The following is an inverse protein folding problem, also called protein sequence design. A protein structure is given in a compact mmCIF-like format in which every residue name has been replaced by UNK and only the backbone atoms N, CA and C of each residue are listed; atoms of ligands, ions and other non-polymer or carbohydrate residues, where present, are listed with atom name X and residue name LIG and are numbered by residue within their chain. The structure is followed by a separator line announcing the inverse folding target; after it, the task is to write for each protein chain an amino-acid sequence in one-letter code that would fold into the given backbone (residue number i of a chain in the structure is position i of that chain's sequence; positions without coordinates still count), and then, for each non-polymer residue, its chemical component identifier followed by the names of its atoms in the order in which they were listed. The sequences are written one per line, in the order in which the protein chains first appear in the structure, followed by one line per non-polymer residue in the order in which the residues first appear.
data_IF_952207711715
#
_entry.id   IF_952207711715
#
_cell.length_a   1.000
_cell.length_b   1.000
_cell.length_c   1.000
_cell.angle_alpha   90.00
_cell.angle_beta   90.00
_cell.angle_gamma   90.00
#
_symmetry.space_group_name_H-M   'P 1'
#
loop_
_entity.id
_entity.type
_entity.pdbx_description
1 polymer ?
#
# COMPACT_ATOMS: atom_id res chain seq x y z
N UNK A 1 -28.68 4.42 -37.72
CA UNK A 1 -28.94 4.32 -36.10
C UNK A 1 -27.41 4.55 -35.73
N UNK A 2 -27.04 5.37 -35.09
CA UNK A 2 -25.95 5.49 -34.07
C UNK A 2 -25.76 4.78 -32.90
N UNK A 3 -25.23 3.81 -33.10
CA UNK A 3 -24.57 3.11 -31.92
C UNK A 3 -24.24 3.96 -30.97
N UNK A 4 -24.82 4.66 -29.53
CA UNK A 4 -24.14 5.38 -28.87
C UNK A 4 -23.22 4.56 -27.81
N UNK A 5 -22.01 4.11 -28.45
CA UNK A 5 -20.65 3.54 -27.12
C UNK A 5 -20.64 4.26 -25.92
N UNK A 6 -21.63 3.69 -25.00
CA UNK A 6 -21.68 3.79 -23.69
C UNK A 6 -20.27 4.03 -22.94
N UNK A 7 -19.54 4.99 -22.31
CA UNK A 7 -18.18 4.69 -21.80
C UNK A 7 -18.00 4.00 -20.93
N UNK A 8 -16.54 3.21 -20.97
CA UNK A 8 -16.69 1.98 -20.34
C UNK A 8 -16.01 2.71 -19.01
N UNK A 9 -16.44 2.05 -18.22
CA UNK A 9 -15.92 2.30 -16.12
C UNK A 9 -14.57 2.25 -16.52
N UNK A 10 -14.05 3.23 -15.46
CA UNK A 10 -12.47 3.51 -15.65
C UNK A 10 -12.07 2.59 -14.59
N UNK A 11 -11.28 1.93 -16.15
CA UNK A 11 -9.72 1.11 -15.72
C UNK A 11 -9.06 1.35 -14.80
N UNK A 12 -9.08 2.60 -14.16
CA UNK A 12 -7.89 3.60 -13.49
C UNK A 12 -8.11 3.07 -11.69
N UNK A 13 -9.06 1.85 -11.42
CA UNK A 13 -9.51 1.52 -9.98
C UNK A 13 -10.94 0.50 -10.08
N UNK A 14 -9.63 -0.82 -10.52
CA UNK A 14 -10.97 -2.06 -10.54
C UNK A 14 -12.22 -1.99 -10.40
N UNK A 15 -13.06 -1.04 -11.31
CA UNK A 15 -14.74 -0.99 -11.14
C UNK A 15 -15.01 0.31 -10.61
N UNK A 16 -14.16 1.04 -9.89
CA UNK A 16 -14.68 2.45 -9.33
C UNK A 16 -15.19 2.44 -8.07
N UNK A 17 -15.90 3.36 -7.19
CA UNK A 17 -15.78 3.29 -5.72
C UNK A 17 -14.96 3.19 -4.49
N UNK A 18 -13.83 3.77 -5.04
CA UNK A 18 -12.48 3.86 -4.26
C UNK A 18 -12.42 5.44 -3.75
N UNK A 19 -12.96 5.24 -2.12
CA UNK A 19 -11.83 6.47 -1.60
C UNK A 19 -10.42 6.23 -1.34
N UNK A 20 -9.87 7.89 -1.75
CA UNK A 20 -8.50 7.98 -1.00
C UNK A 20 -8.35 7.93 0.11
N UNK A 21 -7.84 6.85 1.18
CA UNK A 21 -7.35 7.27 2.57
C UNK A 21 -6.27 7.80 2.83
N UNK A 22 -5.29 6.85 1.84
CA UNK A 22 -3.84 7.51 2.35
C UNK A 22 -2.57 7.65 1.09
N UNK A 23 -2.16 8.90 1.22
CA UNK A 23 -1.38 8.87 0.18
C UNK A 23 0.19 9.23 1.04
N UNK A 24 1.54 8.34 0.40
CA UNK A 24 2.83 8.12 1.25
C UNK A 24 3.67 8.66 0.55
N UNK A 25 4.92 8.91 0.64
CA UNK A 25 6.13 8.91 0.23
C UNK A 25 7.36 8.59 1.02
N UNK A 26 8.57 8.18 0.69
CA UNK A 26 10.01 7.75 1.75
C UNK A 26 10.41 8.66 1.49
N UNK A 27 11.36 8.94 2.96
CA UNK A 27 12.27 10.04 3.23
C UNK A 27 13.74 9.49 2.41
N UNK A 28 14.09 8.42 2.32
CA UNK A 28 14.88 8.18 1.78
C UNK A 28 15.62 7.27 0.30
N UNK A 29 14.52 7.37 -0.69
CA UNK A 29 14.09 5.83 -1.58
C UNK A 29 15.33 6.31 -2.32
N UNK A 30 16.38 7.26 -3.00
CA UNK A 30 17.81 6.60 -3.58
C UNK A 30 18.47 5.86 -2.62
N UNK A 31 18.34 5.93 -1.89
CA UNK A 31 18.95 5.02 -0.78
C UNK A 31 17.93 3.61 0.00
N UNK A 32 16.95 3.37 -0.79
CA UNK A 32 15.95 2.44 0.05
C UNK A 32 16.38 1.41 0.58
N UNK A 33 17.43 0.86 0.51
CA UNK A 33 17.23 -0.12 1.92
C UNK A 33 18.27 0.30 2.95
N UNK A 34 18.22 2.04 2.96
CA UNK A 34 19.86 2.54 4.00
C UNK A 34 18.21 2.80 5.36
N UNK A 35 19.05 2.52 6.16
CA UNK A 35 18.37 2.75 7.61
C UNK A 35 17.39 4.32 7.77
N UNK A 36 17.99 4.98 6.76
CA UNK A 36 17.05 6.42 6.99
C UNK A 36 15.97 6.37 5.93
N UNK A 37 15.68 5.03 5.28
CA UNK A 37 14.62 4.97 4.57
C UNK A 37 13.16 4.82 5.56
N UNK A 38 12.18 4.83 5.26
CA UNK A 38 10.96 5.07 6.15
C UNK A 38 9.86 5.69 4.93
N UNK A 39 8.60 5.11 5.64
CA UNK A 39 7.34 5.64 4.90
C UNK A 39 7.10 7.11 5.36
N UNK A 40 6.20 7.96 4.69
CA UNK A 40 5.75 9.25 5.53
C UNK A 40 4.78 9.70 4.88
N UNK A 41 3.90 10.68 5.03
CA UNK A 41 3.26 10.37 6.62
C UNK A 41 2.78 8.83 6.97
N UNK A 42 2.10 8.41 8.45
CA UNK A 42 2.04 6.82 8.59
C UNK A 42 0.35 7.65 9.20
N UNK A 43 -0.52 6.32 8.51
CA UNK A 43 -1.64 6.13 9.26
C UNK A 43 -1.22 6.24 10.92
N UNK A 44 -2.65 6.43 11.59
CA UNK A 44 -2.69 6.46 13.22
C UNK A 44 -2.83 5.00 13.61
N UNK A 45 -2.34 3.89 12.83
CA UNK A 45 -2.42 2.66 13.17
C UNK A 45 -1.27 2.28 14.14
N UNK A 46 -1.42 1.78 15.10
CA UNK A 46 -0.48 1.22 16.50
C UNK A 46 0.76 0.54 15.69
N UNK A 47 1.91 1.55 15.78
CA UNK A 47 3.18 1.01 15.42
C UNK A 47 4.06 1.57 16.37
N UNK A 48 4.94 0.97 17.26
CA UNK A 48 5.12 1.69 18.51
C UNK A 48 6.76 2.29 18.25
N UNK A 49 7.24 1.45 17.56
CA UNK A 49 8.88 1.97 17.43
C UNK A 49 8.81 2.84 16.06
N UNK A 50 7.50 3.20 15.12
CA UNK A 50 7.96 4.08 14.29
C UNK A 50 7.72 5.55 14.44
N UNK A 51 8.72 6.25 13.62
CA UNK A 51 9.10 7.24 14.25
C UNK A 51 8.91 8.72 13.04
N UNK A 52 8.36 8.36 12.13
CA UNK A 52 7.92 9.23 10.59
C UNK A 52 6.96 10.23 11.20
N UNK A 53 5.97 11.11 10.64
CA UNK A 53 4.87 11.51 10.63
C UNK A 53 3.99 11.15 10.60
N UNK A 54 2.94 10.81 11.50
CA UNK A 54 1.62 10.35 11.73
C UNK A 54 0.76 11.53 11.39
N UNK A 55 -0.26 11.17 10.39
CA UNK A 55 -1.16 12.49 9.98
C UNK A 55 -2.64 11.88 9.88
N UNK A 56 -3.56 12.73 10.15
CA UNK A 56 -5.01 12.82 10.09
C UNK A 56 -5.69 13.52 9.31
N UNK A 57 -4.93 13.78 8.47
CA UNK A 57 -5.37 14.81 6.92
C UNK A 57 -5.85 14.12 6.09
N UNK A 58 -7.19 14.42 5.60
CA UNK A 58 -7.58 13.80 4.49
C UNK A 58 -6.93 13.70 3.36
N UNK A 59 -6.21 13.04 2.72
CA UNK A 59 -5.24 13.40 1.39
C UNK A 59 -6.64 13.80 0.00
N UNK A 60 -6.32 14.83 -0.41
CA UNK A 60 -6.49 15.29 -1.70
C UNK A 60 -6.73 14.94 -2.84
N UNK A 61 -5.44 14.42 -3.34
CA UNK A 61 -4.80 13.39 -3.90
C UNK A 61 -3.85 12.52 -3.78
N UNK A 62 -3.37 12.04 -5.00
CA UNK A 62 -2.06 10.64 -4.43
C UNK A 62 -1.36 11.38 -4.44
N UNK A 63 -0.46 12.20 -5.11
CA UNK A 63 0.64 13.73 -4.30
C UNK A 63 0.60 14.33 -3.26
N UNK A 64 -0.85 14.18 -2.40
CA UNK A 64 -0.89 14.96 -1.28
C UNK A 64 -0.65 14.07 -0.10
N UNK A 65 0.41 13.95 0.14
CA UNK A 65 1.10 12.85 1.36
C UNK A 65 0.81 13.24 2.66
N UNK A 66 -0.88 12.82 3.01
CA UNK A 66 -1.03 12.79 4.12
C UNK A 66 -2.43 11.51 4.06
N UNK A 67 -2.99 11.22 5.39
CA UNK A 67 -3.79 10.15 5.78
C UNK A 67 -4.84 10.59 6.59
N UNK A 68 -6.25 10.02 5.66
CA UNK A 68 -7.13 10.52 6.83
C UNK A 68 -7.14 9.30 8.48
N UNK A 69 -7.59 9.95 9.27
CA UNK A 69 -7.69 9.11 10.46
C UNK A 69 -8.00 7.53 10.49
N UNK A 70 -7.23 6.10 10.61
CA UNK A 70 -7.51 5.15 10.61
C UNK A 70 -8.31 4.47 10.86
N UNK A 71 -9.03 5.00 11.78
CA UNK A 71 -9.94 4.44 12.97
C UNK A 71 -11.28 4.65 11.68
N UNK A 72 -11.19 5.82 10.87
CA UNK A 72 -12.68 5.93 9.69
C UNK A 72 -12.50 4.82 8.44
N UNK A 73 -11.41 4.64 8.20
CA UNK A 73 -11.11 3.38 7.34
C UNK A 73 -12.34 2.15 6.88
N UNK A 74 -12.72 1.87 8.21
CA UNK A 74 -13.32 0.38 8.37
C UNK A 74 -14.82 0.48 8.22
N UNK A 75 -15.53 2.56 8.28
CA UNK A 75 -16.62 2.85 8.01
C UNK A 75 -16.89 2.89 6.36
N UNK A 76 -15.64 3.34 6.26
CA UNK A 76 -16.30 3.24 4.37
C UNK A 76 -16.11 1.71 3.94
N UNK A 77 -15.29 0.94 4.46
CA UNK A 77 -15.50 0.01 3.44
C UNK A 77 -14.58 -1.77 4.30
N UNK A 78 -14.50 -2.47 3.22
CA UNK A 78 -13.94 -3.90 3.76
C UNK A 78 -13.00 -4.45 2.51
N UNK A 79 -12.81 -3.55 1.51
CA UNK A 79 -11.87 -3.87 0.81
C UNK A 79 -10.60 -2.57 0.43
N UNK A 80 -9.23 -2.98 0.11
CA UNK A 80 -8.07 -2.34 0.11
C UNK A 80 -7.80 -2.30 -1.49
N UNK A 81 -7.38 -1.14 -2.23
CA UNK A 81 -6.53 -0.97 -3.29
C UNK A 81 -5.68 -0.49 -2.59
N UNK A 82 -4.32 -0.90 -3.24
CA UNK A 82 -3.05 -0.31 -3.23
C UNK A 82 -2.66 0.02 -4.14
N UNK A 83 -2.20 1.28 -4.42
CA UNK A 83 -1.22 1.86 -5.76
C UNK A 83 -0.57 2.36 -5.73
N UNK A 84 0.73 1.97 -6.43
CA UNK A 84 2.46 2.31 -6.27
C UNK A 84 2.77 2.93 -7.75
N UNK A 85 3.53 3.56 -8.01
CA UNK A 85 4.50 4.03 -8.57
C UNK A 85 5.70 2.76 -8.69
N UNK A 86 6.41 2.31 -7.73
CA UNK A 86 7.47 1.58 -7.27
C UNK A 86 7.13 -0.07 -7.19
N UNK A 87 5.80 -0.68 -7.25
CA UNK A 87 5.14 -2.52 -6.82
C UNK A 87 4.07 -1.76 -7.36
N UNK A 88 3.51 -3.25 -7.90
CA UNK A 88 2.02 -3.93 -8.81
C UNK A 88 1.10 -3.21 -7.76
N UNK A 89 0.23 -2.31 -8.39
CA UNK A 89 -1.62 -2.39 -8.03
C UNK A 89 -2.25 -3.23 -7.40
N UNK A 90 -2.33 -4.11 -6.27
CA UNK A 90 -3.31 -4.70 -5.53
C UNK A 90 -4.85 -4.28 -4.89
N UNK A 91 -5.46 -4.92 -5.28
CA UNK A 91 -6.87 -4.78 -4.38
C UNK A 91 -7.13 -6.47 -3.37
N UNK A 92 -7.19 -5.89 -2.21
CA UNK A 92 -6.99 -7.15 -1.11
C UNK A 92 -8.06 -6.85 -0.55
N UNK A 93 -9.15 -8.07 -0.19
CA UNK A 93 -10.07 -8.47 0.61
C UNK A 93 -9.97 -9.18 2.18
N UNK A 94 -10.57 -8.54 3.12
CA UNK A 94 -10.21 -9.48 4.09
C UNK A 94 -10.85 -10.89 4.34
N UNK A 95 -9.97 -11.96 5.25
CA UNK A 95 -10.29 -12.91 5.39
C UNK A 95 -10.07 -12.94 7.03
N UNK A 96 -9.38 -14.34 7.74
CA UNK A 96 -9.14 -14.13 8.95
C UNK A 96 -8.15 -12.51 9.65
N UNK A 97 -7.43 -12.19 8.61
CA UNK A 97 -7.16 -10.62 9.16
C UNK A 97 -7.65 -9.81 8.37
N UNK A 98 -6.97 -8.47 8.68
CA UNK A 98 -7.68 -7.32 7.70
C UNK A 98 -6.92 -5.96 7.62
N UNK A 99 -6.52 -5.45 6.85
CA UNK A 99 -5.49 -4.55 6.68
C UNK A 99 -6.12 -3.11 7.66
N UNK A 100 -7.93 -3.06 7.05
CA UNK A 100 -8.84 -2.16 7.72
C UNK A 100 -8.67 -1.85 9.14
N UNK A 101 -8.77 -3.07 9.86
CA UNK A 101 -9.11 -3.30 11.59
C UNK A 101 -7.35 -3.83 12.31
N UNK A 102 -6.36 -3.48 11.26
CA UNK A 102 -5.07 -4.15 12.14
C UNK A 102 -5.13 -5.26 12.76
N UNK A 103 -5.87 -6.33 11.98
CA UNK A 103 -5.53 -7.55 12.42
C UNK A 103 -4.93 -9.05 11.49
N UNK A 104 -4.06 -9.23 12.27
CA UNK A 104 -3.40 -10.31 11.79
C UNK A 104 -4.41 -11.65 10.95
N UNK A 105 -3.75 -12.42 10.09
CA UNK A 105 -4.30 -13.96 9.50
C UNK A 105 -4.14 -13.18 7.87
N UNK A 106 -5.18 -14.48 7.52
CA UNK A 106 -5.10 -14.39 5.80
C UNK A 106 -5.68 -13.30 5.00
N UNK A 107 -5.43 -12.75 3.87
CA UNK A 107 -6.58 -11.74 2.87
C UNK A 107 -6.40 -12.21 1.85
N UNK A 108 -6.91 -11.95 0.91
CA UNK A 108 -7.75 -12.27 -0.58
C UNK A 108 -7.20 -11.27 -1.23
N UNK A 109 -5.46 -11.37 -2.03
CA UNK A 109 -5.73 -10.08 -2.50
C UNK A 109 -6.00 -10.25 -4.62
N UNK A 110 -5.95 -10.11 -5.08
CA UNK A 110 -5.81 -9.90 -6.57
C UNK A 110 -5.01 -8.63 -7.60
N UNK A 111 -4.40 -8.98 -8.56
CA UNK A 111 -3.31 -8.08 -9.90
C UNK A 111 -4.55 -7.10 -10.09
N UNK A 112 -4.62 -5.66 -9.92
CA UNK A 112 -5.36 -5.02 -10.73
C UNK A 112 -4.41 -4.02 -11.42
N UNK A 113 -3.40 -3.82 -11.88
CA UNK A 113 -2.44 -3.36 -12.40
C UNK A 113 -0.93 -4.03 -12.16
N UNK A 114 -0.63 -4.46 -13.29
CA UNK A 114 0.92 -4.50 -13.30
C UNK A 114 1.83 -3.70 -13.94
N UNK A 115 2.99 -2.78 -12.86
CA UNK A 115 3.40 -1.66 -13.30
C UNK A 115 5.31 -2.28 -13.08
N UNK A 116 5.77 -3.13 -12.33
CA UNK A 116 6.77 -3.80 -12.63
C UNK A 116 6.68 -4.84 -13.71
N UNK A 117 8.21 -5.07 -14.35
CA UNK A 117 8.07 -5.89 -15.66
C UNK A 117 8.01 -7.31 -15.23
N UNK A 118 8.47 -7.41 -13.73
CA UNK A 118 8.93 -8.62 -12.95
C UNK A 118 7.38 -9.27 -12.12
N UNK A 119 7.59 -10.66 -12.79
CA UNK A 119 6.72 -11.36 -11.37
C UNK A 119 5.28 -11.05 -11.30
N UNK A 120 4.83 -11.64 -12.64
CA UNK A 120 2.89 -11.10 -13.06
C UNK A 120 2.49 -12.16 -12.15
N UNK A 121 1.27 -11.85 -11.66
CA UNK A 121 0.26 -12.44 -10.63
C UNK A 121 0.59 -12.72 -9.44
N UNK A 122 2.02 -12.30 -8.95
CA UNK A 122 2.18 -12.73 -7.34
C UNK A 122 1.46 -11.78 -6.66
N UNK A 123 0.91 -11.92 -5.55
CA UNK A 123 -0.28 -10.69 -4.61
C UNK A 123 0.19 -11.74 -3.19
N UNK A 124 0.08 -10.57 -2.43
CA UNK A 124 0.06 -11.07 -0.70
C UNK A 124 -1.21 -11.81 -0.59
N UNK A 125 -0.94 -12.99 0.50
CA UNK A 125 -2.05 -13.90 0.83
C UNK A 125 -2.03 -13.62 2.66
N UNK A 126 -1.44 -12.87 3.18
CA UNK A 126 -1.18 -12.82 4.60
C UNK A 126 -1.07 -11.02 4.89
N UNK A 127 -1.61 -10.98 5.78
CA UNK A 127 -1.86 -9.83 6.32
C UNK A 127 -0.98 -9.92 7.55
N UNK A 128 0.13 -9.07 8.42
CA UNK A 128 1.16 -9.12 9.57
C UNK A 128 1.00 -7.51 10.30
N UNK A 129 0.23 -7.13 10.73
CA UNK A 129 -0.34 -6.10 11.70
C UNK A 129 0.42 -5.87 12.93
N UNK A 130 0.49 -6.24 13.52
CA UNK A 130 1.48 -6.24 14.97
C UNK A 130 3.20 -6.49 14.88
N UNK A 131 3.65 -5.11 14.08
CA UNK A 131 5.12 -4.93 14.39
C UNK A 131 5.56 -3.55 14.34
N UNK A 132 6.48 -3.11 15.36
CA UNK A 132 6.85 -2.03 15.70
C UNK A 132 6.99 -0.75 15.12
N UNK A 133 7.30 -1.55 13.87
CA UNK A 133 7.52 0.04 13.02
C UNK A 133 6.32 -0.04 11.94
N UNK A 134 5.83 -1.14 11.42
CA UNK A 134 4.65 -0.71 10.71
C UNK A 134 4.16 -2.37 10.06
N UNK A 135 3.33 -2.56 9.42
CA UNK A 135 2.60 -3.54 8.84
C UNK A 135 3.30 -3.81 7.91
N UNK A 136 2.97 -5.25 7.43
CA UNK A 136 3.97 -6.41 6.45
C UNK A 136 2.26 -6.88 5.39
N UNK A 137 2.38 -7.31 4.44
CA UNK A 137 1.49 -7.70 3.44
C UNK A 137 2.67 -9.02 3.19
N UNK A 138 2.44 -10.44 3.22
CA UNK A 138 3.43 -11.36 3.06
C UNK A 138 2.62 -12.43 1.73
N UNK A 139 3.35 -12.81 1.03
CA UNK A 139 3.38 -13.91 0.36
C UNK A 139 4.03 -15.09 1.35
N UNK A 140 4.11 -16.49 0.98
CA UNK A 140 4.52 -17.65 1.18
C UNK A 140 6.16 -17.55 1.24
N UNK A 141 6.23 -16.69 0.71
CA UNK A 141 8.12 -16.78 0.40
C UNK A 141 8.98 -15.48 0.92
N UNK A 142 7.95 -14.45 1.56
CA UNK A 142 8.29 -13.03 2.20
C UNK A 142 7.57 -12.28 2.05
N UNK A 143 8.16 -10.64 2.05
CA UNK A 143 7.39 -9.25 2.25
C UNK A 143 7.19 -9.14 0.40
N UNK A 144 5.73 -8.97 0.45
CA UNK A 144 5.35 -7.91 -0.57
C UNK A 144 5.47 -6.47 -0.56
N UNK A 145 5.00 -6.66 0.43
CA UNK A 145 4.82 -4.95 1.37
C UNK A 145 5.44 -4.78 2.78
N UNK A 146 6.20 -4.10 2.93
CA UNK A 146 6.33 -3.62 4.57
C UNK A 146 6.26 -1.81 4.50
N UNK A 147 5.82 -1.80 5.40
CA UNK A 147 4.96 -0.56 5.38
C UNK A 147 5.95 0.29 6.74
N UNK A 148 7.22 0.45 6.22
CA UNK A 148 7.68 0.66 7.56
C UNK A 148 8.15 1.99 7.87
N UNK A 149 7.83 2.57 9.04
CA UNK A 149 8.00 4.07 9.15
C UNK A 149 9.13 4.41 10.46
N UNK A 150 9.89 4.00 10.58
CA UNK A 150 11.21 3.76 10.96
C UNK A 150 12.27 4.09 11.02
N UNK A 151 12.69 5.36 10.77
CA UNK A 151 14.23 5.93 10.78
C UNK A 151 15.94 5.74 11.39
N UNK A 152 15.56 4.44 12.14
CA UNK A 152 16.59 4.18 12.78
C UNK A 152 17.19 2.58 12.07
N UNK A 153 16.25 1.89 11.84
CA UNK A 153 16.57 0.42 11.40
C UNK A 153 15.83 -0.21 10.68
N UNK A 154 16.15 -1.49 9.81
CA UNK A 154 15.06 -1.96 8.79
C UNK A 154 14.77 -0.69 7.38
N UNK A 155 14.04 -1.20 6.59
CA UNK A 155 13.39 -0.25 5.17
C UNK A 155 12.05 -0.79 5.21
N UNK A 156 11.56 -0.11 4.01
CA UNK A 156 10.06 -0.05 3.47
C UNK A 156 10.55 -1.67 2.40
N UNK A 157 9.60 -2.19 2.17
CA UNK A 157 9.74 -3.17 1.32
C UNK A 157 8.59 -2.85 0.23
N UNK A 158 8.85 -2.98 -0.81
CA UNK A 158 7.24 -3.01 -2.19
C UNK A 158 8.14 -4.08 -3.12
N UNK A 159 8.19 -5.45 -3.03
CA UNK A 159 8.86 -5.96 -3.47
C UNK A 159 7.53 -6.57 -4.56
N UNK A 160 7.77 -6.57 -6.55
CA UNK A 160 6.64 -7.56 -6.95
C UNK A 160 6.96 -8.80 -6.85
N UNK A 161 8.06 -9.18 -6.42
CA UNK A 161 8.02 -10.89 -6.33
C UNK A 161 7.70 -11.21 -4.84
N UNK A 162 7.57 -10.22 -4.35
CA UNK A 162 7.06 -11.12 -2.55
C UNK A 162 8.19 -12.07 -2.01
N UNK A 163 9.36 -11.60 -2.38
CA UNK A 163 10.37 -12.75 -1.77
C UNK A 163 11.06 -11.12 -0.55
N UNK A 164 10.96 -10.56 -0.26
CA UNK A 164 11.53 -9.44 0.68
C UNK A 164 12.51 -8.84 -0.21
N UNK A 165 13.02 -8.65 -1.08
CA UNK A 165 14.31 -8.67 -1.97
C UNK A 165 14.26 -6.92 -2.31
N UNK A 166 15.29 -6.28 -1.96
CA UNK A 166 15.46 -4.92 -2.13
C UNK A 166 15.33 -4.45 -3.12
N UNK A 167 14.43 -4.66 -4.43
CA UNK A 167 14.41 -4.74 -5.88
C UNK A 167 12.78 -3.53 -6.26
N UNK A 168 12.74 -2.93 -5.35
CA UNK A 168 11.45 -2.14 -5.95
C UNK A 168 12.02 -1.45 -7.89
N UNK A 169 11.02 -1.21 -8.16
CA UNK A 169 10.89 -0.07 -9.97
C UNK A 169 11.84 0.66 -9.50
N UNK A 170 13.16 0.34 -9.94
CA UNK A 170 14.13 1.69 -10.36
C UNK A 170 13.49 2.64 -10.72
N UNK A 171 13.97 3.99 -10.26
CA UNK A 171 13.98 5.25 -11.11
C UNK A 171 12.57 6.34 -11.59
N UNK A 172 11.82 5.30 -10.48
CA UNK A 172 10.02 5.94 -10.24
C UNK A 172 10.30 7.82 -10.31
N UNK A 173 9.70 8.50 -11.11
CA UNK A 173 9.93 9.83 -11.13
C UNK A 173 8.73 10.08 -9.66
N UNK A 174 9.09 10.89 -8.48
CA UNK A 174 8.20 11.21 -7.11
C UNK A 174 7.91 9.77 -6.95
N UNK A 175 8.35 8.95 -6.01
CA UNK A 175 8.41 7.44 -5.91
C UNK A 175 7.19 7.51 -4.49
N UNK A 176 6.08 7.28 -4.32
CA UNK A 176 4.91 7.37 -3.62
C UNK A 176 3.99 5.87 -3.91
N UNK A 177 3.25 5.77 -2.62
CA UNK A 177 2.03 4.85 -2.67
C UNK A 177 0.48 5.56 -2.43
N UNK A 178 -0.43 4.74 -2.48
CA UNK A 178 -1.49 5.21 -2.28
C UNK A 178 -2.27 3.87 -1.53
N UNK A 179 -3.52 4.40 -0.39
CA UNK A 179 -4.11 3.45 -0.26
C UNK A 179 -5.27 3.92 -0.24
N UNK A 180 -6.88 3.07 -0.93
CA UNK A 180 -8.04 3.42 -1.15
C UNK A 180 -8.62 2.22 -0.32
N UNK A 181 -10.10 2.69 -0.25
CA UNK A 181 -11.12 1.86 0.35
C UNK A 181 -12.22 1.51 -0.07
N UNK A 182 -12.78 0.39 0.03
CA UNK A 182 -14.31 0.20 -0.48
C UNK A 182 -15.09 -0.49 -0.04
#
# INVERSE_FOLDING_TARGET
METHSRPTATNRTDGGGWTLVWSYTFTAYSSFTSKPNALTPRPTWTASGANTRVSTTVPLSETHYETMNFALWRTIGKETLIKTNINNWIACKEGTGSILQQKDGSITCKLVKQVSKQCAGVVPKKATMQHSYGPYLDTSAGNYYHFDGYTGGDWPVHDPCGKNSTKPVKDAANPHGNSFVR
#
